data_IF_590204163926
#
_entry.id   IF_590204163926
#
_cell.length_a   1.000
_cell.length_b   1.000
_cell.length_c   1.000
_cell.angle_alpha   90.00
_cell.angle_beta   90.00
_cell.angle_gamma   90.00
#
_symmetry.space_group_name_H-M   'P 1'
#
loop_
_entity.id
_entity.type
_entity.pdbx_description
1 polymer ?
#
# COMPACT_ATOMS: atom_id res chain seq x y z
N UNK A 1 27.58 18.32 17.07
CA UNK A 1 27.63 17.41 16.62
C UNK A 1 26.80 16.43 17.19
N UNK A 2 26.12 17.16 18.40
CA UNK A 2 24.99 15.96 19.65
C UNK A 2 23.77 15.32 19.41
N UNK A 3 22.75 16.02 18.48
CA UNK A 3 21.72 15.84 17.75
C UNK A 3 21.70 14.63 16.66
N UNK A 4 21.89 13.46 17.17
CA UNK A 4 21.77 12.73 16.14
C UNK A 4 20.16 12.30 15.88
N UNK A 5 19.78 12.52 14.94
CA UNK A 5 18.26 12.79 14.30
C UNK A 5 17.75 11.64 14.79
N UNK A 6 16.89 11.88 15.78
CA UNK A 6 16.29 10.20 16.22
C UNK A 6 15.01 9.45 15.11
N UNK A 7 14.90 10.02 14.45
CA UNK A 7 14.47 9.69 12.61
C UNK A 7 15.88 8.56 12.38
N UNK A 8 16.59 8.46 12.36
CA UNK A 8 17.52 7.57 11.89
C UNK A 8 17.82 6.42 12.78
N UNK A 9 16.98 6.38 13.93
CA UNK A 9 16.64 4.77 14.24
C UNK A 9 15.82 4.25 13.67
N UNK A 10 14.96 4.35 12.86
CA UNK A 10 13.77 4.20 12.21
C UNK A 10 14.00 4.00 10.67
N UNK A 11 15.42 3.44 10.17
CA UNK A 11 15.25 3.66 8.79
C UNK A 11 14.73 3.44 8.21
N UNK A 12 13.90 1.68 8.32
CA UNK A 12 12.81 0.91 7.39
C UNK A 12 11.54 1.70 7.11
N UNK A 13 10.82 2.66 8.52
CA UNK A 13 10.10 3.50 8.20
C UNK A 13 9.73 4.72 7.65
N UNK A 14 10.99 4.96 8.03
CA UNK A 14 11.31 6.63 6.79
C UNK A 14 11.65 6.41 5.74
N UNK A 15 12.11 4.94 5.40
CA UNK A 15 12.29 4.70 3.75
C UNK A 15 10.87 4.36 3.06
N UNK A 16 9.79 3.52 4.15
CA UNK A 16 8.42 3.37 3.70
C UNK A 16 7.91 4.53 3.42
N UNK A 17 7.61 5.18 4.55
CA UNK A 17 6.65 6.62 4.24
C UNK A 17 7.69 7.75 3.18
N UNK A 18 8.40 7.24 2.86
CA UNK A 18 8.75 8.07 1.45
C UNK A 18 8.22 7.42 0.27
N UNK A 19 8.19 6.10 0.45
CA UNK A 19 7.85 5.33 -0.93
C UNK A 19 6.58 5.60 -0.66
N UNK A 20 5.88 5.62 -0.08
CA UNK A 20 4.46 5.87 0.01
C UNK A 20 3.88 7.31 -0.75
N UNK A 21 4.69 8.44 -0.68
CA UNK A 21 4.60 9.84 -0.96
C UNK A 21 4.63 9.69 -2.47
N UNK A 22 5.13 8.86 -3.39
CA UNK A 22 5.39 8.61 -5.14
C UNK A 22 3.98 7.91 -5.31
N UNK A 23 3.80 7.37 -4.59
CA UNK A 23 2.36 6.26 -5.28
C UNK A 23 1.14 7.52 -4.49
N UNK A 24 1.17 9.14 -5.29
CA UNK A 24 0.48 10.17 -5.14
C UNK A 24 -0.93 9.41 -5.97
N UNK A 25 -1.73 8.54 -5.30
CA UNK A 25 -2.96 7.71 -5.53
C UNK A 25 -4.11 9.22 -5.50
N UNK A 26 -3.76 10.15 -4.15
CA UNK A 26 -5.14 11.05 -4.91
C UNK A 26 -4.14 12.13 -6.31
N UNK A 27 -3.22 11.85 -6.84
CA UNK A 27 -2.85 12.51 -8.33
C UNK A 27 -3.47 11.79 -9.39
N UNK A 28 -3.09 10.73 -9.47
CA UNK A 28 -4.22 9.50 -9.98
C UNK A 28 -5.71 9.57 -9.85
N UNK A 29 -6.11 9.90 -9.23
CA UNK A 29 -7.70 10.12 -9.09
C UNK A 29 -7.94 11.60 -8.87
N UNK A 30 -7.30 12.66 -8.99
CA UNK A 30 -7.56 14.10 -8.94
C UNK A 30 -7.40 14.97 -10.75
N UNK A 31 -6.27 14.14 -10.94
CA UNK A 31 -5.91 14.75 -12.48
C UNK A 31 -6.41 13.79 -13.22
N UNK A 32 -7.13 12.97 -13.28
CA UNK A 32 -7.61 12.23 -14.44
C UNK A 32 -9.53 12.79 -14.31
N UNK A 33 -9.53 14.05 -13.26
CA UNK A 33 -10.89 14.38 -13.14
C UNK A 33 -11.41 15.92 -13.66
N UNK A 34 -10.65 16.48 -14.34
CA UNK A 34 -10.61 17.99 -14.92
C UNK A 34 -10.06 18.42 -16.36
N UNK A 35 -8.88 17.57 -17.20
CA UNK A 35 -8.36 18.28 -17.89
C UNK A 35 -8.74 18.21 -19.17
N UNK A 36 -8.57 16.75 -20.06
CA UNK A 36 -8.80 15.97 -20.72
C UNK A 36 -9.77 15.74 -21.95
N UNK A 37 -10.59 15.30 -20.92
CA UNK A 37 -11.98 14.92 -21.38
C UNK A 37 -12.91 16.63 -21.83
N UNK A 38 -12.68 17.64 -21.17
CA UNK A 38 -13.82 18.90 -21.44
C UNK A 38 -12.87 20.35 -22.23
N UNK A 39 -11.28 20.08 -22.45
CA UNK A 39 -11.58 21.33 -22.97
C UNK A 39 -11.32 20.90 -24.97
N UNK A 40 -10.70 19.85 -24.89
CA UNK A 40 -10.72 19.40 -26.22
C UNK A 40 -12.30 19.53 -27.13
N UNK A 41 -13.18 19.08 -26.48
CA UNK A 41 -14.62 19.12 -27.46
C UNK A 41 -15.13 20.12 -26.87
N UNK A 42 -14.52 21.64 -26.33
CA UNK A 42 -15.10 22.55 -26.18
C UNK A 42 -14.00 23.25 -27.39
N UNK A 43 -12.89 23.48 -27.36
CA UNK A 43 -12.53 24.19 -28.42
C UNK A 43 -12.44 23.92 -29.77
N UNK A 44 -12.89 22.70 -30.04
CA UNK A 44 -12.96 22.03 -31.61
C UNK A 44 -14.79 22.77 -31.95
N UNK A 45 -15.31 22.81 -30.91
CA UNK A 45 -16.54 23.82 -31.59
C UNK A 45 -16.88 25.33 -31.30
N UNK A 46 -15.94 25.67 -30.61
CA UNK A 46 -16.08 27.07 -30.74
C UNK A 46 -15.34 27.66 -31.65
N UNK A 47 -14.66 26.89 -32.74
CA UNK A 47 -13.58 27.38 -33.76
C UNK A 47 -14.42 27.22 -34.82
N UNK A 48 -15.64 25.93 -34.66
CA UNK A 48 -16.77 25.88 -36.14
C UNK A 48 -17.69 26.73 -35.87
N UNK A 49 -18.18 27.29 -34.75
CA UNK A 49 -19.02 28.29 -34.42
C UNK A 49 -18.77 29.33 -34.90
N UNK A 50 -17.84 29.81 -35.21
CA UNK A 50 -17.09 31.45 -35.41
C UNK A 50 -17.22 31.52 -37.04
N UNK A 51 -17.29 30.21 -38.20
CA UNK A 51 -17.09 30.46 -39.00
C UNK A 51 -18.34 30.68 -39.85
N UNK A 52 -19.54 30.41 -39.47
CA UNK A 52 -20.86 30.18 -39.56
C UNK A 52 -21.72 30.91 -39.17
N UNK A 53 -22.19 32.19 -39.24
CA UNK A 53 -23.10 32.77 -38.32
C UNK A 53 -24.41 32.73 -38.41
N UNK A 54 -24.59 31.84 -39.49
CA UNK A 54 -26.00 30.72 -39.46
C UNK A 54 -26.10 29.27 -38.64
N UNK A 55 -24.86 29.01 -39.17
CA UNK A 55 -24.50 27.33 -38.30
C UNK A 55 -24.33 27.44 -36.80
N UNK A 56 -24.49 28.39 -35.72
CA UNK A 56 -24.21 28.48 -34.41
C UNK A 56 -25.48 28.44 -33.85
N UNK A 57 -26.73 28.80 -34.69
CA UNK A 57 -28.09 28.62 -34.40
C UNK A 57 -28.86 27.46 -34.32
N UNK A 58 -28.32 26.48 -35.48
CA UNK A 58 -28.53 25.57 -35.77
C UNK A 58 -28.33 24.48 -35.25
N UNK A 59 -26.80 24.92 -34.46
CA UNK A 59 -25.81 24.13 -34.17
C UNK A 59 -25.95 23.95 -32.57
N UNK A 60 -26.20 25.11 -31.95
CA UNK A 60 -27.23 25.49 -30.61
C UNK A 60 -28.08 24.40 -29.98
N UNK A 61 -29.23 24.37 -30.69
CA UNK A 61 -30.79 24.19 -30.99
C UNK A 61 -30.69 22.32 -31.34
N UNK A 62 -30.08 22.12 -31.93
CA UNK A 62 -29.77 20.65 -32.25
C UNK A 62 -29.01 20.09 -31.71
N UNK A 63 -27.86 20.37 -31.80
CA UNK A 63 -26.54 19.89 -31.25
C UNK A 63 -26.56 19.77 -29.82
N UNK A 64 -26.85 20.91 -28.91
CA UNK A 64 -26.30 21.50 -27.90
C UNK A 64 -27.24 20.68 -26.72
N UNK A 65 -28.90 20.23 -27.42
CA UNK A 65 -29.31 19.27 -25.96
C UNK A 65 -28.62 17.72 -26.45
N UNK A 66 -28.20 17.49 -27.31
CA UNK A 66 -27.60 15.82 -26.97
C UNK A 66 -25.89 16.38 -26.57
N UNK A 67 -25.35 17.36 -26.97
CA UNK A 67 -24.03 17.05 -26.20
C UNK A 67 -24.65 17.51 -24.60
N UNK A 68 -25.40 18.31 -24.49
CA UNK A 68 -25.52 18.36 -22.91
C UNK A 68 -26.16 17.40 -22.19
N UNK A 69 -26.83 16.43 -22.88
CA UNK A 69 -26.93 14.97 -22.58
C UNK A 69 -26.01 13.55 -22.66
N UNK A 70 -24.66 14.15 -23.61
CA UNK A 70 -23.83 13.11 -23.61
C UNK A 70 -23.02 13.85 -22.15
N UNK A 71 -22.86 15.24 -21.91
CA UNK A 71 -22.51 15.50 -20.47
C UNK A 71 -22.89 15.00 -19.31
N UNK A 72 -23.74 14.84 -19.45
CA UNK A 72 -25.01 14.40 -18.26
C UNK A 72 -25.05 12.68 -17.78
N UNK A 73 -25.14 12.21 -19.14
CA UNK A 73 -25.08 10.53 -19.13
C UNK A 73 -23.39 10.19 -18.87
N UNK A 74 -22.30 11.04 -19.10
CA UNK A 74 -21.04 10.25 -18.69
C UNK A 74 -20.82 10.95 -17.53
N UNK A 75 -21.59 11.87 -16.84
CA UNK A 75 -21.26 12.54 -15.43
C UNK A 75 -21.75 11.31 -14.92
N UNK A 76 -23.56 10.98 -15.27
CA UNK A 76 -23.74 9.69 -14.31
C UNK A 76 -23.08 8.61 -14.14
N UNK A 77 -22.73 8.40 -15.22
CA UNK A 77 -22.38 7.25 -15.40
C UNK A 77 -20.66 7.08 -14.80
N UNK A 78 -20.11 8.75 -14.95
CA UNK A 78 -18.72 8.51 -13.97
C UNK A 78 -18.98 8.43 -12.45
N UNK A 79 -20.19 9.09 -11.89
CA UNK A 79 -20.64 8.80 -10.72
C UNK A 79 -20.92 7.80 -10.04
N UNK A 80 -22.12 6.79 -10.69
CA UNK A 80 -22.24 5.29 -10.45
C UNK A 80 -20.93 4.72 -10.54
N UNK A 81 -20.12 4.83 -11.14
CA UNK A 81 -18.81 3.96 -11.37
C UNK A 81 -18.31 4.48 -10.35
N UNK A 82 -17.85 5.93 -9.74
CA UNK A 82 -17.24 6.34 -8.58
C UNK A 82 -17.95 5.73 -7.16
N UNK A 83 -19.19 5.72 -7.47
CA UNK A 83 -20.21 5.20 -6.21
C UNK A 83 -19.98 3.73 -5.89
N UNK A 84 -19.69 2.67 -7.03
CA UNK A 84 -19.42 1.54 -7.30
C UNK A 84 -18.05 1.44 -6.55
N UNK A 85 -16.91 1.93 -6.92
CA UNK A 85 -16.08 1.89 -6.39
C UNK A 85 -15.72 2.29 -4.66
N UNK A 86 -16.84 2.85 -4.30
CA UNK A 86 -16.63 2.81 -2.86
C UNK A 86 -16.93 1.56 -1.99
N UNK A 87 -16.05 0.69 -2.55
CA UNK A 87 -15.66 -0.72 -1.35
C UNK A 87 -15.66 -0.38 -0.14
N UNK A 88 -15.53 -0.97 0.89
CA UNK A 88 -15.04 -0.37 2.22
C UNK A 88 -13.84 -1.05 2.78
N UNK A 89 -13.21 -1.86 1.95
CA UNK A 89 -11.79 -1.86 1.43
C UNK A 89 -10.89 -0.34 0.40
N UNK A 90 -11.83 0.02 -0.08
CA UNK A 90 -11.01 1.45 -0.32
C UNK A 90 -11.07 2.11 0.48
N UNK A 91 -11.98 2.57 1.36
CA UNK A 91 -12.15 3.29 2.43
C UNK A 91 -11.10 3.54 3.18
N UNK A 92 -10.79 1.98 3.41
CA UNK A 92 -9.90 1.32 4.92
C UNK A 92 -8.57 2.13 4.39
N UNK A 93 -8.40 1.60 2.98
CA UNK A 93 -6.54 1.96 2.28
C UNK A 93 -6.76 3.42 2.08
N UNK A 94 -7.76 4.32 1.40
CA UNK A 94 -7.50 5.81 1.87
C UNK A 94 -7.24 6.70 3.40
N UNK A 95 -7.67 5.65 4.31
CA UNK A 95 -7.43 6.16 5.54
C UNK A 95 -6.41 5.99 5.81
N UNK A 96 -5.61 4.66 5.63
CA UNK A 96 -4.56 4.45 6.03
C UNK A 96 -3.25 5.05 4.91
N UNK A 97 -3.56 5.63 4.07
CA UNK A 97 -2.81 6.76 3.33
C UNK A 97 -2.51 7.85 4.37
N UNK A 98 -4.00 8.30 4.68
CA UNK A 98 -3.95 9.71 5.29
C UNK A 98 -3.06 9.63 6.54
N UNK A 99 -3.07 8.38 7.00
CA UNK A 99 -2.08 8.37 8.52
C UNK A 99 -1.10 8.17 8.31
N UNK A 100 -0.46 7.45 6.99
CA UNK A 100 0.98 7.71 6.36
C UNK A 100 1.08 8.90 6.54
N UNK A 101 0.51 10.05 5.45
CA UNK A 101 0.70 11.00 5.60
C UNK A 101 1.02 12.23 6.96
N UNK A 102 0.41 11.86 8.01
CA UNK A 102 0.35 12.47 8.97
C UNK A 102 1.61 11.70 9.54
N UNK A 103 2.02 10.34 9.80
CA UNK A 103 3.14 10.16 10.13
C UNK A 103 4.37 10.70 9.69
N UNK A 104 4.11 10.77 8.64
CA UNK A 104 5.50 11.71 7.89
C UNK A 104 5.64 12.71 7.65
N UNK A 105 4.40 14.29 8.43
CA UNK A 105 4.24 15.13 8.54
C UNK A 105 4.77 15.35 9.88
N UNK A 106 4.74 14.52 10.72
CA UNK A 106 5.57 14.27 12.33
C UNK A 106 6.91 13.84 12.07
N UNK A 107 7.35 12.92 10.66
CA UNK A 107 8.58 12.32 11.08
C UNK A 107 9.44 13.85 10.26
N UNK A 108 8.59 14.99 9.57
CA UNK A 108 9.89 16.24 9.23
C UNK A 108 9.49 16.95 10.14
N UNK A 109 9.02 17.19 11.19
CA UNK A 109 8.48 18.08 12.47
C UNK A 109 9.62 17.19 13.24
N UNK A 110 10.21 16.51 13.32
CA UNK A 110 10.85 15.55 14.39
C UNK A 110 10.08 15.52 15.56
N UNK A 111 8.83 15.27 15.24
CA UNK A 111 7.49 14.77 16.18
C UNK A 111 7.14 13.32 16.48
N UNK A 112 7.52 12.82 15.34
CA UNK A 112 7.08 11.18 15.30
C UNK A 112 7.30 10.31 17.10
N UNK A 113 8.66 10.35 16.82
CA UNK A 113 9.21 9.88 18.20
C UNK A 113 8.67 10.56 19.64
N UNK A 114 8.38 11.97 19.82
CA UNK A 114 7.95 12.33 20.68
C UNK A 114 5.92 11.91 21.23
N UNK A 115 5.50 11.87 20.38
CA UNK A 115 4.30 11.56 19.98
C UNK A 115 3.57 10.15 19.86
N UNK A 116 4.52 9.45 19.18
CA UNK A 116 4.26 7.91 19.19
C UNK A 116 5.26 7.03 20.67
N UNK A 117 4.88 6.12 21.29
CA UNK A 117 5.87 5.43 22.06
C UNK A 117 7.11 4.35 21.22
N UNK A 118 7.96 4.34 21.66
CA UNK A 118 9.33 3.84 21.19
C UNK A 118 8.75 2.31 20.48
N UNK A 119 7.88 1.62 21.59
CA UNK A 119 7.36 0.27 21.39
C UNK A 119 6.57 0.17 19.99
N UNK A 120 6.10 1.23 19.75
CA UNK A 120 5.00 1.24 18.69
C UNK A 120 6.02 1.59 17.15
N UNK A 121 7.12 2.70 17.55
CA UNK A 121 7.33 2.68 16.33
C UNK A 121 8.59 1.58 16.05
N UNK A 122 9.52 0.62 16.94
CA UNK A 122 9.79 0.06 16.86
C UNK A 122 9.17 -1.40 16.17
N UNK A 123 8.27 -1.18 16.40
CA UNK A 123 7.08 -2.45 15.57
C UNK A 123 6.97 -1.94 14.53
N UNK A 124 6.36 -0.53 14.29
CA UNK A 124 6.07 -0.23 13.13
C UNK A 124 7.43 0.39 11.75
N UNK A 125 8.78 -0.04 12.22
CA UNK A 125 9.66 0.22 11.81
C UNK A 125 10.31 -1.43 11.43
N UNK A 126 9.76 -2.42 12.31
CA UNK A 126 10.08 -4.28 12.24
C UNK A 126 8.96 -4.28 10.89
N UNK A 127 8.04 -4.01 10.74
CA UNK A 127 7.17 -4.14 9.88
C UNK A 127 7.14 -3.70 8.90
N UNK A 128 8.21 -2.82 8.32
CA UNK A 128 8.17 -1.68 7.21
C UNK A 128 9.70 -2.37 7.18
N UNK A 129 10.38 -3.19 7.67
CA UNK A 129 11.70 -4.01 7.36
C UNK A 129 11.52 -5.32 6.93
N UNK A 130 10.46 -5.88 7.20
CA UNK A 130 9.55 -7.34 6.86
C UNK A 130 8.96 -7.16 5.01
N UNK A 131 8.48 -5.95 5.29
CA UNK A 131 7.64 -5.98 4.02
C UNK A 131 9.05 -5.62 2.89
N UNK A 132 9.84 -4.50 3.78
CA UNK A 132 10.59 -4.87 2.13
C UNK A 132 11.43 -5.64 1.79
N UNK A 133 12.01 -6.73 2.92
CA UNK A 133 12.64 -8.01 2.99
C UNK A 133 11.74 -8.80 1.62
N UNK A 134 10.63 -8.92 2.20
CA UNK A 134 9.63 -9.44 1.26
C UNK A 134 9.68 -9.15 -0.33
N UNK A 135 9.63 -7.73 -0.53
CA UNK A 135 10.00 -7.02 -1.59
C UNK A 135 11.41 -7.21 -2.54
N UNK A 136 12.52 -7.35 -1.39
CA UNK A 136 13.54 -7.56 -2.28
C UNK A 136 14.19 -9.08 -2.52
N UNK A 137 13.65 -10.06 -1.66
CA UNK A 137 13.23 -11.64 -1.95
C UNK A 137 12.40 -11.72 -3.15
N UNK A 138 11.52 -11.56 -3.40
CA UNK A 138 10.59 -11.28 -4.54
C UNK A 138 11.24 -10.65 -5.86
N UNK A 139 12.24 -9.39 -5.50
CA UNK A 139 12.92 -8.99 -6.94
C UNK A 139 14.53 -9.92 -7.30
N UNK A 140 14.62 -10.73 -6.74
CA UNK A 140 15.57 -11.62 -7.03
C UNK A 140 15.79 -12.20 -8.42
N UNK A 141 16.96 -12.80 -9.13
CA UNK A 141 16.67 -12.95 -10.25
C UNK A 141 15.72 -14.60 -11.07
N UNK A 142 15.77 -15.30 -9.68
CA UNK A 142 14.56 -16.03 -9.59
C UNK A 142 13.17 -16.07 -9.80
N UNK A 143 12.51 -14.82 -8.72
CA UNK A 143 11.14 -14.59 -9.53
C UNK A 143 11.04 -13.57 -10.80
N UNK A 144 12.14 -13.41 -11.04
CA UNK A 144 12.02 -12.78 -12.45
C UNK A 144 12.30 -13.41 -14.02
N UNK A 145 12.21 -14.33 -13.76
CA UNK A 145 12.36 -15.37 -14.99
C UNK A 145 11.05 -15.40 -15.75
N UNK A 146 11.44 -15.19 -17.39
CA UNK A 146 9.87 -14.96 -17.59
C UNK A 146 9.44 -16.27 -18.18
N UNK A 147 9.74 -17.37 -17.64
CA UNK A 147 9.52 -19.11 -17.85
C UNK A 147 8.99 -19.18 -16.69
N UNK A 148 8.72 -18.58 -15.34
CA UNK A 148 8.45 -18.47 -14.12
C UNK A 148 6.75 -19.52 -14.27
N UNK A 149 6.71 -20.57 -13.50
CA UNK A 149 5.47 -21.61 -13.17
C UNK A 149 4.46 -20.57 -12.99
N UNK A 150 3.25 -20.36 -13.65
CA UNK A 150 1.92 -19.56 -13.16
C UNK A 150 1.93 -19.90 -12.05
N UNK A 151 1.99 -20.45 -11.10
CA UNK A 151 2.05 -20.72 -9.81
C UNK A 151 3.00 -19.71 -8.77
N UNK A 152 3.42 -19.82 -9.34
CA UNK A 152 4.92 -19.34 -8.90
C UNK A 152 4.51 -17.82 -9.10
N UNK A 153 3.99 -17.31 -10.43
CA UNK A 153 3.79 -16.12 -10.47
C UNK A 153 2.69 -15.74 -10.09
N UNK A 154 2.05 -16.16 -9.58
CA UNK A 154 0.43 -15.81 -9.09
C UNK A 154 0.68 -16.09 -7.37
N UNK A 155 1.57 -16.77 -6.94
CA UNK A 155 1.85 -16.83 -5.68
C UNK A 155 2.75 -15.58 -5.02
N UNK A 156 4.16 -14.95 -5.93
CA UNK A 156 4.69 -13.91 -5.94
C UNK A 156 3.36 -12.69 -5.92
N UNK A 157 2.31 -12.71 -7.01
CA UNK A 157 1.89 -11.59 -6.94
C UNK A 157 0.95 -11.32 -5.59
N UNK A 158 0.43 -12.53 -5.21
CA UNK A 158 -0.54 -12.82 -4.01
C UNK A 158 0.33 -12.37 -2.54
N UNK A 159 1.40 -12.51 -2.89
CA UNK A 159 2.57 -12.56 -1.66
C UNK A 159 2.97 -10.87 -1.48
N UNK A 160 3.23 -10.37 -2.40
CA UNK A 160 2.92 -8.61 -2.87
C UNK A 160 1.86 -8.02 -2.24
N UNK A 161 1.41 -8.50 -2.97
CA UNK A 161 -0.63 -7.86 -2.37
C UNK A 161 -1.02 -7.90 -0.65
N UNK A 162 -0.41 -9.30 -0.14
CA UNK A 162 -0.41 -9.56 0.86
C UNK A 162 0.45 -8.84 1.98
N UNK A 163 1.53 -8.61 1.64
CA UNK A 163 2.72 -7.61 2.48
C UNK A 163 2.12 -6.37 2.44
N UNK A 164 2.15 -5.67 1.41
CA UNK A 164 1.29 -4.09 1.13
C UNK A 164 0.24 -4.19 2.18
N UNK A 165 -1.02 -4.67 1.81
CA UNK A 165 -2.33 -4.72 2.36
C UNK A 165 -1.91 -4.77 3.74
N UNK A 166 -1.16 -5.98 4.17
CA UNK A 166 -0.72 -5.76 5.89
C UNK A 166 -0.20 -5.12 6.52
N UNK A 167 0.53 -4.74 6.03
CA UNK A 167 1.54 -3.34 6.51
C UNK A 167 0.34 -1.93 6.37
N UNK A 168 -0.48 -1.78 5.05
CA UNK A 168 -1.49 -1.04 5.67
C UNK A 168 -2.45 -1.08 6.53
N UNK A 169 -2.97 -2.65 7.47
CA UNK A 169 -4.18 -3.08 8.17
C UNK A 169 -2.81 -2.58 9.54
N UNK A 170 -1.85 -3.03 9.55
CA UNK A 170 -1.21 -2.74 10.96
C UNK A 170 -0.73 -0.98 11.41
N UNK A 171 -1.09 -0.14 10.25
CA UNK A 171 -0.88 1.31 10.22
C UNK A 171 -2.04 1.55 10.78
N UNK A 172 -3.66 0.85 10.33
CA UNK A 172 -4.87 1.66 10.81
C UNK A 172 -5.18 0.87 12.35
N UNK A 173 -4.09 -0.13 12.71
CA UNK A 173 -4.42 -0.17 14.11
C UNK A 173 -3.96 0.98 15.03
N UNK A 174 -3.15 1.84 14.74
CA UNK A 174 -2.53 3.23 15.57
C UNK A 174 -3.62 4.01 14.94
N UNK A 175 -4.58 3.71 13.93
CA UNK A 175 -5.55 5.38 13.94
C UNK A 175 -6.15 6.04 14.74
N UNK A 176 -6.36 5.56 16.05
CA UNK A 176 -6.77 6.05 17.45
C UNK A 176 -5.31 6.79 18.27
N UNK A 177 -4.69 6.59 17.99
CA UNK A 177 -2.99 6.70 18.36
C UNK A 177 -2.69 8.30 17.20
N UNK A 178 -3.33 7.93 16.57
CA UNK A 178 -2.36 8.86 15.54
C UNK A 178 -3.39 10.88 15.73
N UNK A 179 -2.42 12.05 15.84
CA UNK A 179 -3.71 12.94 15.84
C UNK A 179 -3.86 13.03 14.44
N UNK A 180 -5.34 13.39 14.40
CA UNK A 180 -5.95 14.00 12.66
C UNK A 180 -5.55 15.00 12.09
N UNK A 181 -5.35 15.83 12.77
CA UNK A 181 -4.22 16.83 11.93
C UNK A 181 -3.14 17.68 12.97
N UNK A 182 -2.05 17.23 12.01
CA UNK A 182 -0.51 18.06 12.73
C UNK A 182 -0.45 19.36 13.09
N UNK A 183 -1.10 19.92 13.93
CA UNK A 183 -1.24 21.58 14.05
C UNK A 183 -0.43 22.05 14.36
N UNK A 184 0.72 23.30 13.93
CA UNK A 184 1.72 23.88 13.90
C UNK A 184 2.02 24.47 15.51
N UNK A 185 2.56 24.32 16.06
CA UNK A 185 3.20 24.44 17.38
C UNK A 185 3.06 25.94 17.58
N UNK A 186 2.83 26.46 18.41
CA UNK A 186 3.00 27.95 19.15
C UNK A 186 4.77 27.85 19.61
N UNK A 187 5.37 28.77 18.99
CA UNK A 187 6.96 28.93 19.15
C UNK A 187 7.60 28.81 21.03
N UNK A 188 6.53 28.91 21.87
CA UNK A 188 7.00 28.43 22.84
C UNK A 188 7.52 26.62 23.62
N UNK A 189 6.79 26.46 22.70
CA UNK A 189 7.00 24.69 22.67
C UNK A 189 8.11 24.21 22.24
N UNK A 190 8.96 24.60 21.65
CA UNK A 190 10.25 24.42 21.05
C UNK A 190 10.87 24.98 21.86
N UNK A 191 10.96 25.77 22.95
CA UNK A 191 11.62 26.18 23.99
C UNK A 191 10.86 25.36 25.41
N UNK A 192 10.00 24.87 25.47
CA UNK A 192 9.80 23.83 26.65
C UNK A 192 10.46 22.12 25.62
N UNK A 193 10.65 21.80 24.33
CA UNK A 193 11.42 20.88 23.90
C UNK A 193 13.06 20.79 24.35
N UNK A 194 13.26 22.37 23.82
CA UNK A 194 15.12 22.42 24.62
C UNK A 194 15.13 22.42 25.96
N UNK A 195 14.17 22.93 26.98
CA UNK A 195 14.25 22.53 28.36
C UNK A 195 14.07 21.29 28.73
N UNK A 196 13.20 20.84 27.67
CA UNK A 196 13.00 18.73 28.10
C UNK A 196 14.09 18.20 28.38
N UNK A 197 14.86 18.57 26.88
CA UNK A 197 16.34 17.92 26.27
C UNK A 197 17.18 18.30 27.63
N UNK A 198 17.61 19.82 27.62
CA UNK A 198 18.51 19.82 28.59
C UNK A 198 18.04 19.37 30.38
N UNK A 199 17.15 19.42 30.79
CA UNK A 199 16.58 18.91 31.92
C UNK A 199 16.67 17.26 32.39
N UNK A 200 16.09 16.59 31.13
CA UNK A 200 16.23 15.08 31.30
C UNK A 200 14.86 14.95 31.79
N UNK A 201 13.86 15.50 31.66
CA UNK A 201 12.32 15.59 32.60
C UNK A 201 11.57 15.80 31.38
N UNK A 202 10.65 14.52 30.87
CA UNK A 202 9.75 14.68 29.96
C UNK A 202 7.93 15.53 30.63
N UNK A 203 8.37 16.87 30.42
CA UNK A 203 7.16 17.46 30.87
C UNK A 203 6.21 17.20 30.00
N UNK A 204 5.22 16.21 30.27
CA UNK A 204 3.46 15.62 29.75
C UNK A 204 3.73 15.59 28.24
N UNK A 205 4.32 14.68 27.56
CA UNK A 205 3.64 13.92 26.50
C UNK A 205 3.02 12.59 27.05
N UNK A 206 1.61 12.19 27.51
CA UNK A 206 1.15 11.51 27.80
C UNK A 206 1.29 10.38 26.56
N UNK A 207 2.05 9.50 26.52
CA UNK A 207 2.38 8.41 25.25
C UNK A 207 0.33 8.07 24.85
N UNK A 208 0.08 8.72 23.56
CA UNK A 208 -0.65 7.85 23.41
C UNK A 208 -0.95 6.67 23.67
N UNK A 209 -1.98 5.66 24.44
CA UNK A 209 -1.91 4.50 24.75
C UNK A 209 -1.69 3.66 23.64
N UNK A 210 -1.31 2.09 24.06
CA UNK A 210 -1.00 1.66 22.88
C UNK A 210 -2.04 0.65 22.63
N UNK A 211 -3.28 1.82 22.31
CA UNK A 211 -4.55 0.59 21.20
C UNK A 211 -3.51 0.75 19.87
N UNK A 212 -3.94 -0.60 19.55
CA UNK A 212 -3.69 -1.93 17.93
C UNK A 212 -2.55 -2.19 18.22
N UNK A 213 -1.37 -1.56 19.36
CA UNK A 213 -0.60 -3.26 19.66
C UNK A 213 -0.09 -4.53 18.87
N UNK A 214 -1.36 -5.24 19.60
CA UNK A 214 -1.57 -6.44 20.07
C UNK A 214 -1.87 -7.07 18.31
N UNK A 215 -2.56 -6.07 17.55
CA UNK A 215 -3.07 -6.44 16.45
C UNK A 215 -1.94 -6.41 15.31
N UNK A 216 -1.58 -4.96 15.34
CA UNK A 216 -0.08 -4.80 14.44
C UNK A 216 1.02 -5.93 14.73
N UNK A 217 1.22 -6.42 16.56
CA UNK A 217 2.32 -7.49 16.55
C UNK A 217 1.95 -8.71 15.81
N UNK A 218 0.44 -8.85 15.47
CA UNK A 218 0.23 -10.60 15.19
C UNK A 218 0.25 -10.08 13.48
N UNK A 219 -0.08 -9.17 13.26
CA UNK A 219 0.57 -9.17 11.58
C UNK A 219 2.02 -9.02 11.42
N UNK A 220 2.50 -7.97 12.04
CA UNK A 220 4.25 -8.27 12.00
C UNK A 220 4.69 -10.21 11.94
N UNK A 221 3.95 -10.40 12.97
CA UNK A 221 4.09 -12.33 13.29
C UNK A 221 3.89 -13.05 11.87
N UNK A 222 2.74 -12.47 11.58
CA UNK A 222 2.27 -12.84 10.33
C UNK A 222 3.27 -12.44 8.55
N UNK A 223 3.52 -11.55 8.97
CA UNK A 223 4.47 -10.86 7.60
C UNK A 223 5.92 -11.84 8.16
N UNK A 224 6.36 -12.01 9.26
CA UNK A 224 7.80 -12.81 9.34
C UNK A 224 7.61 -13.92 9.04
N UNK A 225 6.18 -14.84 8.95
CA UNK A 225 6.38 -15.96 8.88
C UNK A 225 6.17 -16.60 7.06
N UNK A 226 5.51 -15.02 6.15
CA UNK A 226 5.39 -15.13 4.95
C UNK A 226 6.51 -14.64 4.59
N UNK A 227 7.52 -14.29 5.24
CA UNK A 227 9.10 -13.89 4.63
C UNK A 227 9.65 -15.04 4.72
N UNK A 228 9.20 -15.73 5.27
CA UNK A 228 10.52 -17.21 6.04
C UNK A 228 9.81 -18.41 5.13
N UNK A 229 8.90 -18.75 4.95
CA UNK A 229 7.97 -19.35 3.61
C UNK A 229 8.79 -18.87 2.22
N UNK A 230 8.38 -17.45 1.87
CA UNK A 230 9.14 -17.02 0.43
C UNK A 230 10.77 -17.29 0.50
N UNK A 231 11.53 -17.21 1.48
CA UNK A 231 13.16 -17.48 1.60
C UNK A 231 13.39 -19.39 1.58
N UNK A 232 12.42 -19.81 2.50
CA UNK A 232 12.59 -21.62 1.89
C UNK A 232 12.54 -21.87 0.20
N UNK A 233 11.08 -21.17 0.10
CA UNK A 233 10.74 -21.05 -1.47
C UNK A 233 12.05 -20.73 -2.39
N UNK A 234 12.50 -19.83 -2.39
CA UNK A 234 13.43 -19.23 -2.91
C UNK A 234 15.10 -19.93 -2.82
N UNK A 235 15.48 -20.65 -1.62
CA UNK A 235 16.28 -20.88 -1.14
C UNK A 235 16.67 -22.62 -1.82
N UNK A 236 15.11 -23.10 -1.52
CA UNK A 236 15.03 -24.85 -2.58
C UNK A 236 14.84 -24.89 -3.87
N UNK A 237 14.55 -23.61 -4.54
CA UNK A 237 14.90 -23.31 -5.76
C UNK A 237 16.24 -23.68 -6.43
N UNK A 238 16.40 -24.81 -7.06
CA UNK A 238 17.81 -24.66 -7.83
C UNK A 238 18.54 -23.70 -8.43
N UNK A 239 19.81 -22.54 -7.90
CA UNK A 239 20.44 -21.76 -8.56
C UNK A 239 21.27 -22.05 -9.47
N UNK A 240 20.32 -22.21 -11.16
CA UNK A 240 21.24 -22.56 -11.69
C UNK A 240 20.71 -24.04 -12.38
N UNK A 241 19.89 -23.89 -13.31
CA UNK A 241 20.37 -24.01 -14.57
C UNK A 241 19.32 -22.89 -15.83
N UNK A 242 20.21 -21.85 -16.26
CA UNK A 242 19.64 -21.28 -17.56
C UNK A 242 19.79 -21.51 -18.34
N UNK A 243 19.84 -23.02 -18.58
CA UNK A 243 20.22 -24.03 -19.74
C UNK A 243 19.08 -25.21 -19.10
N UNK A 244 18.36 -25.31 -20.54
CA UNK A 244 17.63 -26.51 -20.95
C UNK A 244 17.35 -27.31 -19.39
N UNK A 245 16.74 -26.99 -18.48
CA UNK A 245 16.15 -28.08 -17.66
C UNK A 245 15.55 -28.91 -18.18
N UNK A 246 15.84 -30.29 -18.81
CA UNK A 246 15.55 -31.20 -19.29
C UNK A 246 14.31 -31.89 -18.22
N UNK A 247 13.25 -31.27 -18.63
CA UNK A 247 12.30 -31.55 -17.13
C UNK A 247 12.29 -32.97 -16.99
N UNK A 248 12.98 -33.56 -16.29
CA UNK A 248 12.83 -35.31 -15.79
C UNK A 248 11.38 -35.74 -15.40
N UNK A 249 10.58 -36.18 -16.49
CA UNK A 249 9.58 -36.57 -17.11
C UNK A 249 9.57 -38.10 -16.23
N UNK A 250 9.41 -38.11 -14.43
CA UNK A 250 9.14 -38.26 -13.27
C UNK A 250 9.07 -37.57 -12.01
N UNK A 251 9.97 -36.85 -11.88
CA UNK A 251 9.76 -36.02 -10.55
C UNK A 251 8.57 -35.37 -10.08
N UNK A 252 7.72 -34.66 -11.08
CA UNK A 252 6.64 -33.74 -11.08
C UNK A 252 5.44 -35.31 -10.30
N UNK A 253 5.21 -36.34 -11.45
CA UNK A 253 4.78 -37.74 -11.02
C UNK A 253 4.94 -38.22 -9.85
N UNK A 254 6.08 -38.54 -9.15
CA UNK A 254 6.90 -39.08 -7.87
C UNK A 254 6.17 -38.04 -6.94
N UNK A 255 6.51 -36.98 -6.84
CA UNK A 255 5.70 -35.72 -5.65
C UNK A 255 4.07 -36.38 -5.94
N UNK A 256 3.62 -36.17 -6.97
CA UNK A 256 1.76 -35.99 -7.22
C UNK A 256 1.60 -37.28 -6.78
N UNK A 257 2.22 -38.73 -6.50
CA UNK A 257 2.20 -40.27 -5.94
C UNK A 257 2.66 -40.22 -4.78
N UNK A 258 3.57 -38.81 -4.18
CA UNK A 258 3.71 -39.13 -2.67
C UNK A 258 2.74 -38.42 -1.64
N UNK A 259 2.02 -37.34 -2.79
CA UNK A 259 0.64 -36.87 -2.23
C UNK A 259 -0.58 -37.48 -2.10
N UNK A 260 -0.65 -38.60 -3.09
CA UNK A 260 -2.36 -39.29 -2.97
C UNK A 260 -1.50 -40.73 -2.21
N UNK A 261 -0.21 -41.04 -1.77
CA UNK A 261 -0.04 -41.42 -1.09
C UNK A 261 -0.46 -41.34 0.51
N UNK A 262 0.09 -40.15 0.67
CA UNK A 262 -0.08 -39.36 2.31
C UNK A 262 -1.78 -38.91 1.86
N UNK A 263 -2.35 -38.81 1.31
CA UNK A 263 -4.07 -38.35 1.27
C UNK A 263 -4.83 -39.94 1.81
N UNK A 264 -4.21 -41.08 1.13
CA UNK A 264 -4.64 -42.29 1.00
C UNK A 264 -4.40 -42.54 2.11
N UNK A 265 -3.17 -42.45 3.02
CA UNK A 265 -2.94 -42.65 4.66
C UNK A 265 -3.76 -42.32 5.71
N UNK A 266 -3.99 -40.87 5.16
CA UNK A 266 -4.78 -39.75 6.20
C UNK A 266 -6.12 -40.41 5.84
N UNK A 267 -6.64 -40.65 5.02
CA UNK A 267 -8.22 -41.50 4.97
C UNK A 267 -8.31 -42.95 5.50
N UNK A 268 -7.06 -43.65 5.68
CA UNK A 268 -6.99 -44.92 6.43
C UNK A 268 -7.32 -45.00 7.72
N UNK A 269 -6.14 -43.53 8.25
CA UNK A 269 -6.31 -43.42 9.80
C UNK A 269 -7.69 -42.80 10.58
N UNK A 270 -8.16 -41.99 9.14
CA UNK A 270 -9.92 -41.67 9.48
C UNK A 270 -11.11 -42.70 9.91
N UNK A 271 -10.55 -43.63 9.04
CA UNK A 271 -11.43 -44.72 9.15
C UNK A 271 -11.08 -45.60 10.42
N UNK A 272 -9.87 -45.93 10.55
CA UNK A 272 -9.67 -46.70 11.87
C UNK A 272 -9.89 -46.10 13.22
N UNK A 273 -10.03 -44.55 13.21
CA UNK A 273 -10.41 -43.66 14.26
C UNK A 273 -11.68 -43.38 14.45
N UNK A 274 -12.94 -44.13 13.54
CA UNK A 274 -14.34 -44.10 13.81
C UNK A 274 -14.52 -45.41 14.50
#
# INVERSE_FOLDING_TARGET
MLFGNRADQYPYLVSYLHETERVDLFREFRGQETLTTGIGVFCALGTWALLMPFGALVALTSLGPLLIMAVVVTGIINLKRRAAMRTPEFESKVEAYQLLAVMRRMLELNRLHRDLSDSTLTLLDEIARTRGQIHDILNMPFWQQSNLSPTLGELKRQAIVAADQSTIDAVLQFRNSLPTQVQARPVWSYIDEAVETFTGRAVRATPFTEFGFDGAFRVAQKLQMLKSEIEQLTNAAPMGVAGEVEQMPGALIDDALMEIRTIRKAEEELRQGL
#
